data_IF_090181769010
#
_entry.id   IF_090181769010
#
_cell.length_a   1.000
_cell.length_b   1.000
_cell.length_c   1.000
_cell.angle_alpha   90.00
_cell.angle_beta   90.00
_cell.angle_gamma   90.00
#
_symmetry.space_group_name_H-M   'P 1'
#
loop_
_entity.id
_entity.type
_entity.pdbx_description
1 polymer ?
#
# COMPACT_ATOMS: atom_id res chain seq x y z
N UNK A 1 32.25 -29.29 45.08
CA UNK A 1 31.05 -29.54 44.08
C UNK A 1 30.29 -28.73 44.69
N UNK A 2 29.98 -27.98 43.60
CA UNK A 2 29.14 -26.90 43.57
C UNK A 2 27.92 -27.86 42.79
N UNK A 3 26.66 -28.11 43.22
CA UNK A 3 25.10 -28.29 42.76
C UNK A 3 24.97 -27.34 41.82
N UNK A 4 24.86 -27.94 40.56
CA UNK A 4 23.85 -27.30 39.18
C UNK A 4 22.35 -27.56 39.97
N UNK A 5 22.20 -25.96 39.86
CA UNK A 5 20.58 -26.20 40.28
C UNK A 5 20.01 -26.36 38.62
N UNK A 6 18.83 -27.14 38.81
CA UNK A 6 18.52 -27.75 37.51
C UNK A 6 16.97 -26.96 37.19
N UNK A 7 16.70 -25.98 37.61
CA UNK A 7 15.49 -25.29 37.57
C UNK A 7 16.01 -23.28 36.86
N UNK A 8 16.83 -23.32 36.17
CA UNK A 8 16.83 -22.34 35.62
C UNK A 8 16.16 -22.44 33.87
N UNK A 9 15.15 -22.06 33.70
CA UNK A 9 14.00 -22.11 32.28
C UNK A 9 15.23 -21.62 31.49
N UNK A 10 15.74 -22.30 30.44
CA UNK A 10 16.32 -21.60 29.34
C UNK A 10 15.11 -20.71 28.61
N UNK A 11 14.46 -19.76 29.35
CA UNK A 11 13.35 -18.59 29.09
C UNK A 11 14.72 -17.67 28.18
N UNK A 12 14.71 -17.61 27.01
CA UNK A 12 15.40 -16.72 25.65
C UNK A 12 14.45 -16.24 26.09
N UNK A 13 13.97 -14.75 26.93
CA UNK A 13 13.09 -13.99 26.68
C UNK A 13 13.26 -13.41 24.93
N UNK A 14 12.26 -13.62 24.58
CA UNK A 14 12.29 -12.98 23.55
C UNK A 14 11.91 -11.68 23.50
N UNK A 15 12.59 -10.90 23.94
CA UNK A 15 12.62 -9.34 24.13
C UNK A 15 12.41 -8.66 22.89
N UNK A 16 10.56 -7.86 22.62
CA UNK A 16 10.57 -7.12 21.95
C UNK A 16 10.85 -6.08 22.33
N UNK A 17 11.48 -5.15 21.45
CA UNK A 17 12.11 -4.66 21.78
C UNK A 17 11.29 -3.13 20.35
N UNK A 18 10.54 -1.83 20.62
CA UNK A 18 10.40 -0.98 19.86
C UNK A 18 11.88 -0.26 19.58
N UNK A 19 12.23 -0.05 18.10
CA UNK A 19 13.57 0.53 17.62
C UNK A 19 13.28 1.87 16.76
N UNK A 20 12.09 1.74 15.91
CA UNK A 20 11.74 3.05 15.43
C UNK A 20 9.93 3.20 15.24
N UNK A 21 9.67 4.49 15.70
CA UNK A 21 8.48 4.85 15.10
C UNK A 21 8.67 6.00 13.93
N UNK A 22 7.63 5.81 12.98
CA UNK A 22 7.43 6.82 11.88
C UNK A 22 6.47 7.40 11.70
N UNK A 23 5.71 8.84 11.95
CA UNK A 23 4.46 9.36 11.43
C UNK A 23 4.67 9.93 10.03
N UNK A 24 3.58 9.55 9.35
CA UNK A 24 3.91 9.72 7.45
C UNK A 24 2.45 10.65 7.67
N UNK A 25 2.42 11.77 7.06
CA UNK A 25 1.17 12.25 6.36
C UNK A 25 1.84 11.97 4.75
N UNK A 26 0.72 11.64 3.68
CA UNK A 26 0.59 11.62 2.63
C UNK A 26 -0.28 12.14 2.12
N UNK A 27 -0.42 12.59 0.74
CA UNK A 27 -0.77 13.15 -0.16
C UNK A 27 -0.89 12.48 -1.24
N UNK A 28 -1.81 11.96 -1.88
CA UNK A 28 -2.09 11.38 -3.35
C UNK A 28 -2.79 12.13 -4.23
N UNK A 29 -2.27 12.26 -5.73
CA UNK A 29 -3.61 12.44 -6.57
C UNK A 29 -3.83 11.10 -7.26
N UNK A 30 -5.25 11.45 -7.18
CA UNK A 30 -5.45 10.02 -8.35
C UNK A 30 -5.32 10.89 -9.95
N UNK A 31 -5.84 9.90 -10.58
CA UNK A 31 -5.76 10.31 -11.86
C UNK A 31 -7.17 10.83 -12.91
N UNK A 32 -7.65 10.73 -11.70
CA UNK A 32 -9.85 11.20 -11.66
C UNK A 32 -9.16 12.11 -10.42
N UNK A 33 -10.83 13.28 -10.41
CA UNK A 33 -10.33 13.84 -8.85
C UNK A 33 -10.64 13.72 -7.76
N UNK A 34 -10.75 12.28 -7.27
CA UNK A 34 -10.07 12.36 -5.58
C UNK A 34 -8.97 12.31 -5.51
N UNK A 35 -8.35 13.54 -4.36
CA UNK A 35 -7.70 13.13 -3.37
C UNK A 35 -7.52 12.24 -2.21
N UNK A 36 -6.81 11.86 -1.45
CA UNK A 36 -6.50 10.88 -1.08
C UNK A 36 -5.01 11.40 0.20
N UNK A 37 -5.87 11.50 1.35
CA UNK A 37 -4.68 11.57 2.39
C UNK A 37 -4.57 10.74 3.42
N UNK A 38 -3.25 10.41 3.39
CA UNK A 38 -3.27 8.90 4.35
C UNK A 38 -2.20 9.68 5.68
N UNK A 39 -2.39 9.38 7.39
CA UNK A 39 -2.05 9.78 8.03
C UNK A 39 -1.55 8.13 8.41
N UNK A 40 -0.04 7.90 8.81
CA UNK A 40 0.16 6.15 8.89
C UNK A 40 1.06 6.32 10.32
N UNK A 41 1.21 5.68 11.54
CA UNK A 41 1.63 5.19 11.96
C UNK A 41 2.40 4.03 11.68
N UNK A 42 4.10 3.64 12.33
CA UNK A 42 5.15 2.68 11.32
C UNK A 42 5.48 2.35 12.55
N UNK A 43 5.62 1.08 13.11
CA UNK A 43 6.19 1.06 14.55
C UNK A 43 7.09 -0.46 14.05
N UNK A 44 8.17 -0.64 14.13
CA UNK A 44 9.43 -1.08 14.31
C UNK A 44 9.90 -1.47 15.68
N UNK A 45 9.81 -2.58 15.28
CA UNK A 45 10.11 -4.05 16.81
C UNK A 45 10.87 -4.49 16.13
N UNK A 46 12.53 -4.85 17.07
CA UNK A 46 13.51 -5.76 17.01
C UNK A 46 13.08 -6.85 18.03
N UNK A 47 13.01 -8.22 17.56
CA UNK A 47 13.09 -9.54 18.04
C UNK A 47 14.36 -9.67 18.31
N UNK A 48 15.43 -9.59 17.42
CA UNK A 48 17.12 -9.90 17.97
C UNK A 48 17.55 -9.04 17.16
N UNK A 49 19.04 -9.61 16.49
CA UNK A 49 19.84 -9.13 15.69
C UNK A 49 19.64 -8.77 14.37
N UNK A 50 19.11 -10.19 14.08
CA UNK A 50 18.45 -10.69 12.27
C UNK A 50 17.00 -10.82 12.15
N UNK A 51 16.22 -10.31 13.66
CA UNK A 51 14.77 -10.33 12.82
C UNK A 51 13.64 -9.64 13.32
N UNK A 52 13.24 -8.92 12.28
CA UNK A 52 12.30 -7.55 13.46
C UNK A 52 11.05 -7.72 12.46
N UNK A 53 9.93 -7.07 13.35
CA UNK A 53 8.91 -7.06 12.57
C UNK A 53 8.14 -5.39 13.09
N UNK A 54 7.33 -5.19 12.09
CA UNK A 54 6.49 -3.84 11.54
C UNK A 54 4.92 -4.31 11.34
N UNK A 55 4.43 -3.02 12.35
CA UNK A 55 3.09 -2.86 11.70
C UNK A 55 2.66 -1.41 11.51
N UNK A 56 1.67 -1.45 10.48
CA UNK A 56 1.71 -0.09 9.94
C UNK A 56 0.06 -0.31 10.16
N UNK A 57 -0.24 0.96 10.82
CA UNK A 57 -1.90 1.56 11.31
C UNK A 57 -2.01 2.90 10.08
N UNK A 58 -2.69 3.06 9.10
CA UNK A 58 -2.91 4.16 8.29
C UNK A 58 -4.54 4.36 8.91
N UNK A 59 -4.61 5.63 8.64
CA UNK A 59 -5.95 6.26 8.93
C UNK A 59 -5.82 7.57 7.61
N UNK A 60 -7.10 7.01 6.48
CA UNK A 60 -7.38 7.87 5.37
C UNK A 60 -8.57 8.71 5.40
N UNK A 61 -8.36 9.74 4.63
CA UNK A 61 -9.58 10.45 4.07
C UNK A 61 -9.50 10.60 2.51
N UNK A 62 -10.34 10.57 2.11
CA UNK A 62 -10.35 10.79 0.44
C UNK A 62 -11.68 12.08 0.20
N UNK A 63 -11.12 12.99 -0.41
CA UNK A 63 -12.04 13.92 -0.76
C UNK A 63 -12.17 14.28 -2.31
N UNK A 64 -13.45 14.11 -3.08
CA UNK A 64 -13.76 13.97 -3.92
C UNK A 64 -14.99 14.53 -4.50
N UNK A 65 -15.27 14.78 -5.75
CA UNK A 65 -16.87 15.28 -6.32
C UNK A 65 -17.44 14.24 -5.77
N UNK A 66 -17.89 12.95 -5.80
CA UNK A 66 -18.95 12.28 -5.18
C UNK A 66 -19.15 12.16 -3.94
N UNK A 67 -18.06 12.20 -3.06
CA UNK A 67 -18.36 11.78 -1.98
C UNK A 67 -17.00 12.21 -1.35
N UNK A 68 -16.97 13.02 0.26
CA UNK A 68 -15.85 12.44 1.38
C UNK A 68 -15.58 11.45 2.21
N UNK A 69 -14.70 10.65 2.08
CA UNK A 69 -14.94 9.51 2.97
C UNK A 69 -13.75 9.32 4.08
N UNK A 70 -13.88 8.82 4.97
CA UNK A 70 -12.12 8.73 5.94
C UNK A 70 -12.77 7.77 6.54
N UNK A 71 -11.88 6.53 6.80
CA UNK A 71 -11.63 5.69 7.99
C UNK A 71 -10.37 5.07 8.08
N UNK A 72 -9.88 4.15 8.87
CA UNK A 72 -8.71 3.38 9.01
C UNK A 72 -8.63 2.71 7.75
N UNK A 73 -7.62 3.10 7.00
CA UNK A 73 -6.92 2.07 6.38
C UNK A 73 -6.42 0.64 6.70
N UNK A 74 -5.86 -0.58 5.54
CA UNK A 74 -5.89 -1.80 5.57
C UNK A 74 -4.18 -1.44 6.79
N UNK A 75 -4.52 -2.69 7.36
CA UNK A 75 -3.06 -2.80 8.70
C UNK A 75 -2.53 -3.53 7.75
N UNK A 76 -0.86 -3.10 7.77
CA UNK A 76 -0.11 -4.01 7.38
C UNK A 76 1.14 -4.78 8.50
N UNK A 77 1.22 -5.85 8.75
CA UNK A 77 1.86 -7.00 9.11
C UNK A 77 2.89 -7.37 8.34
N UNK A 78 4.15 -7.06 8.61
CA UNK A 78 5.16 -7.70 8.05
C UNK A 78 6.76 -8.04 9.57
N UNK A 79 7.12 -9.04 8.81
CA UNK A 79 8.20 -9.87 9.52
C UNK A 79 9.34 -9.52 8.37
N UNK A 80 10.54 -9.16 8.76
CA UNK A 80 11.84 -9.42 8.23
C UNK A 80 13.14 -9.90 8.81
N UNK A 81 13.50 -10.86 8.26
CA UNK A 81 14.70 -11.68 8.80
C UNK A 81 16.10 -11.31 7.97
N UNK A 82 16.86 -10.79 8.07
CA UNK A 82 18.47 -10.87 7.55
C UNK A 82 18.79 -12.24 7.36
N UNK A 83 19.27 -12.37 6.34
CA UNK A 83 19.74 -13.88 5.92
C UNK A 83 20.79 -14.23 5.83
N UNK A 84 21.48 -12.83 5.24
CA UNK A 84 22.89 -12.62 4.91
C UNK A 84 23.38 -11.39 5.32
N UNK A 85 24.70 -10.90 5.52
CA UNK A 85 25.15 -9.57 6.39
C UNK A 85 27.01 -9.72 5.73
N UNK A 86 27.15 -8.93 4.82
CA UNK A 86 28.05 -8.97 5.12
C UNK A 86 29.26 -6.97 4.63
N UNK A 87 30.25 -6.91 4.59
CA UNK A 87 30.80 -5.24 4.91
C UNK A 87 30.05 -4.53 3.38
N UNK A 88 29.63 -5.58 2.50
CA UNK A 88 29.18 -4.71 1.25
C UNK A 88 27.75 -4.83 0.75
N UNK A 89 27.04 -5.82 1.54
CA UNK A 89 25.42 -5.52 1.51
C UNK A 89 24.95 -6.25 2.73
N UNK A 90 23.71 -6.45 2.58
CA UNK A 90 23.08 -7.24 3.31
C UNK A 90 21.60 -7.50 2.38
N UNK A 91 20.73 -9.35 2.80
CA UNK A 91 20.22 -9.53 2.15
C UNK A 91 18.99 -10.04 3.15
N UNK A 92 18.10 -9.54 2.87
CA UNK A 92 16.40 -9.30 3.73
C UNK A 92 15.81 -10.10 3.39
N UNK A 93 15.04 -11.40 3.83
CA UNK A 93 13.38 -11.46 3.43
C UNK A 93 12.45 -11.19 3.97
N UNK A 94 11.33 -11.13 3.26
CA UNK A 94 10.41 -10.00 3.95
C UNK A 94 9.30 -11.15 3.82
N UNK A 95 8.12 -11.50 4.97
CA UNK A 95 7.09 -12.11 4.66
C UNK A 95 5.89 -11.30 6.19
N UNK A 96 4.91 -11.19 5.15
CA UNK A 96 3.55 -10.42 5.58
C UNK A 96 2.37 -10.27 5.17
N UNK A 97 1.62 -9.49 5.74
CA UNK A 97 -0.20 -9.60 5.19
C UNK A 97 -0.62 -8.16 5.10
N UNK A 98 -1.60 -8.36 4.91
CA UNK A 98 -2.62 -6.90 4.72
C UNK A 98 -3.95 -7.50 5.64
N UNK A 99 -4.65 -7.45 6.43
CA UNK A 99 -5.97 -7.19 7.13
C UNK A 99 -6.81 -5.61 6.78
N UNK A 100 -7.96 -6.10 6.07
CA UNK A 100 -8.31 -4.96 5.81
C UNK A 100 -9.76 -5.00 6.80
N UNK A 101 -9.68 -3.30 7.11
CA UNK A 101 -10.20 -2.84 8.39
C UNK A 101 -12.12 -2.21 7.98
N UNK A 102 -12.41 -2.68 6.68
CA UNK A 102 -13.51 -2.77 6.33
C UNK A 102 -13.58 -3.54 4.94
N UNK A 103 -15.07 -3.19 4.40
CA UNK A 103 -15.54 -4.25 3.22
C UNK A 103 -15.38 -3.94 1.96
N UNK A 104 -14.98 -2.34 2.01
CA UNK A 104 -14.75 -1.27 0.78
C UNK A 104 -16.46 -0.66 0.24
N UNK A 105 -17.38 -0.90 1.38
CA UNK A 105 -18.79 -1.00 0.70
C UNK A 105 -19.19 0.48 0.97
N UNK A 106 -18.50 1.80 1.22
CA UNK A 106 -18.75 3.18 1.22
C UNK A 106 -19.75 3.34 -0.18
N UNK A 107 -20.78 3.83 0.37
CA UNK A 107 -22.05 4.75 -0.87
C UNK A 107 -22.25 6.06 0.15
N UNK A 108 -22.43 6.44 -1.31
CA UNK A 108 -23.18 8.23 -1.03
C UNK A 108 -24.06 8.36 0.05
N UNK A 109 -24.66 9.20 0.07
CA UNK A 109 -26.01 9.56 1.60
C UNK A 109 -27.54 9.05 0.51
N UNK A 110 -27.25 8.64 -1.08
CA UNK A 110 -28.30 8.25 -1.31
C UNK A 110 -28.54 7.03 -1.70
N UNK A 111 -27.18 5.82 -0.96
CA UNK A 111 -27.27 4.73 -1.18
C UNK A 111 -26.73 3.87 -2.61
N UNK A 112 -26.20 4.93 -3.58
CA UNK A 112 -24.51 4.48 -4.54
C UNK A 112 -23.97 4.47 -3.73
N UNK A 113 -23.36 2.91 -4.21
CA UNK A 113 -21.92 2.76 -4.16
C UNK A 113 -20.51 3.34 -4.75
N UNK A 114 -20.10 3.61 -3.99
CA UNK A 114 -18.73 4.67 -4.04
C UNK A 114 -17.42 3.68 -4.95
N UNK A 115 -16.84 4.50 -6.39
CA UNK A 115 -15.88 3.31 -6.27
C UNK A 115 -14.54 3.48 -5.70
N UNK A 116 -13.67 2.38 -6.39
CA UNK A 116 -12.66 2.30 -5.06
C UNK A 116 -11.87 2.84 -4.84
N UNK A 117 -11.62 4.28 -6.17
CA UNK A 117 -10.51 5.71 -5.27
C UNK A 117 -11.31 6.04 -4.31
N UNK A 118 -12.55 5.91 -3.75
CA UNK A 118 -13.74 6.94 -2.62
C UNK A 118 -13.10 5.14 -1.54
N UNK A 119 -12.84 4.38 -1.34
CA UNK A 119 -12.80 3.53 -0.43
C UNK A 119 -11.16 3.67 0.18
N UNK A 120 -11.08 3.35 1.74
CA UNK A 120 -10.58 3.56 2.31
C UNK A 120 -9.40 2.43 2.47
N UNK A 121 -10.45 1.65 2.42
CA UNK A 121 -9.44 -0.35 2.44
C UNK A 121 -9.64 -0.79 0.88
N UNK A 122 -9.08 -1.74 0.90
CA UNK A 122 -9.55 -2.94 -0.27
C UNK A 122 -10.30 -4.08 0.10
N UNK A 123 -10.79 -4.08 0.91
CA UNK A 123 -11.75 -5.01 1.37
C UNK A 123 -10.79 -6.10 1.41
N UNK A 124 -9.48 -6.51 1.16
CA UNK A 124 -9.22 -7.71 0.89
C UNK A 124 -8.20 -8.43 2.13
N UNK A 125 -7.64 -9.62 1.90
CA UNK A 125 -6.97 -10.18 2.84
C UNK A 125 -5.60 -10.40 2.16
N UNK A 126 -3.95 -9.79 2.10
CA UNK A 126 -3.14 -10.03 0.91
C UNK A 126 -1.96 -10.28 1.46
N UNK A 127 -1.38 -11.48 0.97
CA UNK A 127 -0.25 -11.95 1.71
C UNK A 127 0.79 -11.12 0.92
N UNK A 128 1.76 -10.80 1.65
CA UNK A 128 3.22 -10.24 1.15
C UNK A 128 4.39 -11.04 1.38
N UNK A 129 5.19 -11.20 0.10
CA UNK A 129 6.88 -11.80 0.64
C UNK A 129 7.38 -11.07 -0.55
N UNK A 130 8.82 -11.26 0.06
CA UNK A 130 10.02 -10.34 -0.96
C UNK A 130 11.02 -10.45 -0.33
N UNK A 131 11.87 -9.71 -1.42
CA UNK A 131 13.70 -9.95 -1.14
C UNK A 131 14.12 -8.56 -1.35
N UNK A 132 14.99 -8.45 -0.40
CA UNK A 132 16.07 -7.11 -0.91
C UNK A 132 17.63 -7.30 -0.26
N UNK A 133 18.06 -6.23 -1.53
CA UNK A 133 19.44 -6.66 -1.42
C UNK A 133 19.80 -4.49 -1.04
N UNK A 134 20.48 -4.63 0.01
CA UNK A 134 20.54 -3.48 0.32
C UNK A 134 22.26 -2.83 0.12
N UNK A 135 23.05 -2.35 -0.26
CA UNK A 135 24.33 -1.74 -0.05
C UNK A 135 24.41 -0.18 0.46
N UNK A 136 25.74 0.53 0.61
CA UNK A 136 25.91 1.63 1.03
C UNK A 136 24.87 2.56 -0.27
N UNK A 137 24.97 2.30 -1.42
CA UNK A 137 24.74 2.97 -2.27
C UNK A 137 23.08 2.45 -2.96
N UNK A 138 23.22 1.34 -3.32
CA UNK A 138 21.73 0.90 -3.69
C UNK A 138 20.79 0.22 -2.87
N UNK A 139 19.45 0.18 -2.94
CA UNK A 139 18.66 -0.44 -2.60
C UNK A 139 17.83 -1.57 -3.84
N UNK A 140 18.09 -2.89 -3.68
CA UNK A 140 17.29 -3.79 -4.87
C UNK A 140 16.38 -4.45 -4.09
N UNK A 141 15.09 -4.26 -4.27
CA UNK A 141 13.77 -5.15 -3.81
C UNK A 141 13.27 -5.67 -4.70
N UNK A 142 12.68 -6.70 -4.48
CA UNK A 142 11.79 -7.47 -4.87
C UNK A 142 10.52 -8.09 -4.23
N UNK A 143 9.04 -8.30 -4.55
CA UNK A 143 8.11 -8.69 -3.70
C UNK A 143 6.76 -9.01 -4.60
N UNK A 144 6.33 -9.88 -4.25
CA UNK A 144 5.01 -10.24 -4.85
C UNK A 144 3.68 -10.13 -3.69
N UNK A 145 2.77 -9.63 -4.32
CA UNK A 145 1.64 -9.69 -3.50
C UNK A 145 0.31 -10.30 -3.86
N UNK A 146 -0.39 -11.04 -3.30
CA UNK A 146 -1.15 -12.35 -3.91
C UNK A 146 -2.51 -11.75 -2.76
N UNK A 147 -3.52 -11.50 -3.65
CA UNK A 147 -5.05 -11.42 -2.97
C UNK A 147 -5.73 -12.13 -2.18
N UNK A 148 -6.29 -12.66 -1.33
CA UNK A 148 -6.89 -14.11 -0.73
C UNK A 148 -8.67 -14.07 -0.91
N UNK A 149 -9.08 -12.61 -1.01
CA UNK A 149 -10.46 -13.09 -1.28
C UNK A 149 -10.68 -11.27 -2.28
N UNK A 150 -12.11 -11.61 -2.64
CA UNK A 150 -12.99 -10.87 -2.90
C UNK A 150 -13.17 -9.51 -1.98
N UNK A 151 -13.43 -8.50 -2.86
CA UNK A 151 -14.00 -7.29 -1.65
C UNK A 151 -15.75 -7.06 -1.44
N UNK A 152 -16.38 -6.68 -0.87
CA UNK A 152 -17.75 -6.46 -1.10
C UNK A 152 -17.94 -5.09 -1.60
N UNK A 153 -17.14 -4.07 -2.50
CA UNK A 153 -17.69 -3.22 -3.35
C UNK A 153 -18.58 -3.62 -4.33
N UNK A 154 -19.80 -2.80 -4.40
CA UNK A 154 -20.89 -3.12 -5.12
C UNK A 154 -21.15 -1.87 -6.16
N UNK A 155 -20.13 -1.23 -6.47
CA UNK A 155 -19.26 -0.18 -7.54
C UNK A 155 -19.84 -0.94 -8.97
N UNK A 156 -21.08 0.04 -9.54
CA UNK A 156 -21.20 -0.40 -10.40
C UNK A 156 -21.65 1.01 -11.14
N UNK A 157 -21.45 1.58 -12.67
CA UNK A 157 -21.96 2.85 -12.77
C UNK A 157 -23.26 2.43 -13.72
N UNK A 158 -23.32 1.23 -14.30
CA UNK A 158 -25.34 0.89 -14.99
C UNK A 158 -25.95 0.93 -13.39
N UNK A 159 -25.67 0.85 -12.56
CA UNK A 159 -26.56 0.87 -11.42
C UNK A 159 -26.65 2.46 -10.53
N UNK A 160 -25.52 3.17 -11.32
CA UNK A 160 -25.49 4.49 -10.37
C UNK A 160 -26.98 5.24 -10.58
N UNK A 161 -27.86 5.80 -9.70
CA UNK A 161 -29.28 6.29 -9.46
C UNK A 161 -30.00 5.30 -10.05
N UNK A 162 -30.35 4.22 -10.12
CA UNK A 162 -31.11 3.38 -11.04
C UNK A 162 -32.80 3.71 -10.33
N UNK A 163 -32.56 4.08 -9.06
CA UNK A 163 -33.89 4.67 -8.26
C UNK A 163 -34.22 5.82 -8.53
N UNK A 164 -33.55 6.62 -9.00
CA UNK A 164 -33.71 8.27 -9.63
C UNK A 164 -34.98 8.15 -10.86
N UNK A 165 -35.54 8.69 -10.88
CA UNK A 165 -36.87 8.68 -12.35
C UNK A 165 -35.91 9.97 -12.82
N UNK A 166 -35.43 11.09 -12.15
CA UNK A 166 -34.73 11.66 -13.28
C UNK A 166 -33.24 11.66 -13.01
N UNK A 167 -32.50 10.79 -13.27
CA UNK A 167 -30.90 11.24 -13.01
C UNK A 167 -30.11 12.55 -13.53
N UNK A 168 -28.96 12.35 -12.98
CA UNK A 168 -28.05 13.67 -13.47
C UNK A 168 -27.38 13.12 -14.70
N UNK A 169 -27.71 13.68 -16.16
CA UNK A 169 -26.63 13.41 -17.05
C UNK A 169 -25.03 13.31 -16.86
N UNK A 170 -25.00 14.55 -16.57
CA UNK A 170 -23.30 15.40 -15.77
C UNK A 170 -22.95 14.66 -15.05
N UNK A 171 -23.68 13.76 -13.91
CA UNK A 171 -22.99 13.27 -12.57
C UNK A 171 -23.03 11.25 -13.26
N UNK A 172 -23.75 11.12 -13.99
CA UNK A 172 -23.97 9.37 -14.81
C UNK A 172 -22.70 9.31 -15.50
N UNK A 173 -22.25 10.84 -16.60
CA UNK A 173 -21.63 10.96 -17.38
C UNK A 173 -20.11 10.61 -16.53
N UNK A 174 -19.79 11.36 -15.70
CA UNK A 174 -19.15 11.69 -14.50
C UNK A 174 -18.23 9.96 -14.18
N UNK A 175 -19.36 9.56 -13.73
CA UNK A 175 -19.06 7.97 -12.93
C UNK A 175 -18.53 6.99 -13.78
N UNK A 176 -18.91 7.20 -15.04
CA UNK A 176 -18.34 6.55 -15.88
C UNK A 176 -17.50 6.89 -16.48
N UNK A 177 -16.40 7.40 -16.33
CA UNK A 177 -15.24 7.44 -16.17
C UNK A 177 -14.41 6.55 -14.93
N UNK A 178 -15.21 6.09 -13.87
CA UNK A 178 -14.46 5.25 -12.98
C UNK A 178 -14.48 3.91 -13.27
N UNK A 179 -13.48 2.64 -13.33
CA UNK A 179 -13.72 1.42 -13.62
C UNK A 179 -15.06 0.70 -12.92
N UNK A 180 -15.66 -0.12 -13.03
CA UNK A 180 -16.36 -1.05 -12.02
C UNK A 180 -15.79 -1.67 -11.46
N UNK A 181 -15.75 -2.02 -10.39
CA UNK A 181 -15.29 -2.35 -8.97
C UNK A 181 -16.51 -3.45 -8.29
N UNK A 182 -17.89 -3.61 -8.84
CA UNK A 182 -18.42 -4.70 -7.98
C UNK A 182 -17.84 -6.27 -7.64
N UNK A 183 -17.82 -6.36 -6.27
CA UNK A 183 -16.75 -8.10 -5.96
C UNK A 183 -15.72 -8.10 -6.79
N UNK A 184 -14.84 -7.04 -6.40
CA UNK A 184 -13.54 -6.84 -6.64
C UNK A 184 -12.45 -8.11 -6.23
N UNK A 185 -12.25 -8.79 -6.84
CA UNK A 185 -11.06 -9.92 -6.63
C UNK A 185 -9.69 -9.62 -7.29
N UNK A 186 -9.11 -8.55 -6.39
CA UNK A 186 -7.82 -8.26 -7.63
C UNK A 186 -6.55 -9.08 -8.04
N UNK A 187 -6.02 -9.21 -8.53
CA UNK A 187 -5.04 -10.32 -9.27
C UNK A 187 -3.68 -9.87 -8.36
N UNK A 188 -2.62 -10.58 -9.20
CA UNK A 188 -1.33 -10.65 -7.91
C UNK A 188 -0.46 -9.63 -8.86
N UNK A 189 0.35 -8.80 -8.09
CA UNK A 189 1.43 -8.27 -8.21
C UNK A 189 2.62 -8.31 -7.81
N UNK A 190 3.27 -8.38 -8.97
CA UNK A 190 5.04 -8.18 -8.60
C UNK A 190 5.44 -6.96 -8.57
N UNK A 191 6.33 -6.41 -8.05
CA UNK A 191 7.27 -5.48 -7.78
C UNK A 191 8.68 -6.04 -7.91
N UNK A 192 8.78 -4.50 -8.41
CA UNK A 192 10.17 -4.20 -8.14
C UNK A 192 10.67 -3.03 -7.95
N UNK A 193 11.96 -2.69 -6.82
CA UNK A 193 11.83 -1.35 -6.64
C UNK A 193 13.44 -1.19 -6.69
N UNK A 194 14.09 -0.09 -7.15
CA UNK A 194 15.49 -0.07 -7.99
C UNK A 194 15.92 1.51 -7.08
N UNK A 195 16.57 1.83 -6.20
CA UNK A 195 17.56 3.05 -5.62
C UNK A 195 18.69 3.54 -5.57
N UNK A 196 19.19 4.46 -5.70
CA UNK A 196 20.29 4.79 -5.50
C UNK A 196 20.03 5.60 -4.54
N UNK A 197 20.93 5.35 -3.42
CA UNK A 197 21.18 6.57 -2.30
C UNK A 197 22.46 7.40 -2.18
N UNK A 198 22.21 8.36 -1.95
CA UNK A 198 23.42 9.59 -1.63
C UNK A 198 23.20 9.75 -0.38
N UNK A 199 24.61 10.17 0.52
CA UNK A 199 24.33 9.60 1.63
C UNK A 199 25.69 10.86 2.19
N UNK A 200 25.16 11.72 2.83
CA UNK A 200 25.69 13.16 3.42
C UNK A 200 26.14 13.33 5.16
N UNK A 201 26.57 14.05 5.73
CA UNK A 201 26.48 13.67 6.74
C UNK A 201 25.35 13.67 8.16
N UNK A 202 24.46 14.39 7.54
CA UNK A 202 22.99 14.59 8.28
C UNK A 202 21.81 14.53 7.20
N UNK A 203 22.21 14.60 5.87
CA UNK A 203 21.34 15.01 4.80
C UNK A 203 21.57 13.12 4.44
N UNK A 204 20.69 12.65 3.56
CA UNK A 204 20.40 11.73 2.65
C UNK A 204 19.14 12.22 1.38
N UNK A 205 19.53 11.22 0.45
CA UNK A 205 18.71 11.43 -0.65
C UNK A 205 18.45 10.11 -1.52
N UNK A 206 17.78 9.98 -2.05
CA UNK A 206 17.46 8.89 -3.01
C UNK A 206 16.89 9.06 -4.30
N UNK A 207 16.74 8.56 -5.39
CA UNK A 207 16.01 8.55 -6.83
C UNK A 207 16.13 7.14 -6.63
N UNK A 208 15.02 6.70 -7.13
CA UNK A 208 14.66 5.40 -7.65
C UNK A 208 12.93 5.01 -8.63
N UNK A 209 12.80 3.60 -9.35
CA UNK A 209 12.30 3.38 -9.92
C UNK A 209 10.95 2.40 -9.25
N UNK A 210 10.31 2.36 -9.30
CA UNK A 210 8.96 1.39 -8.82
C UNK A 210 8.37 0.80 -9.83
N UNK A 211 8.72 -0.12 -10.96
CA UNK A 211 7.69 -1.24 -11.82
C UNK A 211 6.39 -1.96 -10.68
N UNK A 212 5.80 -2.08 -11.02
CA UNK A 212 4.94 -3.04 -10.68
C UNK A 212 3.78 -3.71 -11.59
N UNK A 213 4.17 -5.26 -12.10
CA UNK A 213 3.41 -5.85 -12.84
C UNK A 213 2.38 -6.80 -11.94
N UNK A 214 1.08 -6.48 -12.76
CA UNK A 214 0.34 -7.81 -12.51
C UNK A 214 -0.12 -8.41 -13.53
N UNK A 215 0.16 -9.73 -12.76
CA UNK A 215 0.55 -11.07 -13.75
C UNK A 215 -0.70 -11.39 -13.97
N UNK A 216 -1.96 -11.51 -13.07
CA UNK A 216 -3.24 -12.13 -13.29
C UNK A 216 -3.86 -11.08 -13.19
N UNK A 217 -5.30 -11.29 -14.15
CA UNK A 217 -6.29 -10.47 -14.17
C UNK A 217 -6.76 -10.01 -12.82
N UNK A 218 -7.40 -8.60 -12.79
CA UNK A 218 -8.82 -8.31 -11.63
C UNK A 218 -9.64 -8.87 -12.21
N UNK A 219 -10.88 -9.54 -11.11
CA UNK A 219 -12.12 -9.93 -11.77
C UNK A 219 -13.11 -8.85 -11.09
N UNK A 220 -14.32 -8.75 -11.74
CA UNK A 220 -15.26 -7.96 -11.63
C UNK A 220 -16.35 -8.88 -11.63
N UNK A 221 -17.46 -8.61 -11.03
CA UNK A 221 -19.02 -9.12 -11.32
C UNK A 221 -19.58 -7.83 -11.76
N UNK A 222 -20.38 -8.14 -13.83
CA UNK A 222 -20.63 -6.75 -14.01
C UNK A 222 -22.10 -6.69 -13.35
N UNK A 223 -23.14 -5.87 -14.31
CA UNK A 223 -24.31 -5.77 -14.00
C UNK A 223 -25.61 -6.56 -14.30
N UNK A 224 -24.84 -7.56 -15.28
CA UNK A 224 -25.91 -8.92 -15.33
C UNK A 224 -25.25 -10.18 -14.45
N UNK A 225 -24.10 -10.25 -13.35
CA UNK A 225 -23.99 -11.09 -12.44
C UNK A 225 -22.67 -11.78 -12.85
N UNK A 226 -22.68 -11.91 -14.11
CA UNK A 226 -21.11 -12.40 -14.52
C UNK A 226 -19.84 -12.05 -14.11
N UNK A 227 -18.94 -13.29 -13.88
CA UNK A 227 -17.46 -12.52 -13.06
C UNK A 227 -16.94 -12.47 -14.72
N UNK A 228 -16.03 -11.16 -15.11
CA UNK A 228 -15.10 -10.72 -16.23
C UNK A 228 -14.05 -9.90 -15.70
N UNK A 229 -12.82 -10.52 -16.09
CA UNK A 229 -11.72 -9.60 -16.36
C UNK A 229 -11.48 -8.39 -17.29
N UNK A 230 -12.66 -8.21 -18.12
CA UNK A 230 -12.26 -7.18 -19.03
C UNK A 230 -13.11 -5.80 -18.85
N UNK A 231 -12.65 -4.51 -18.88
CA UNK A 231 -13.18 -3.57 -19.20
C UNK A 231 -14.58 -3.73 -20.55
N UNK A 232 -15.29 -2.61 -20.91
CA UNK A 232 -16.05 -2.82 -21.53
C UNK A 232 -16.00 -2.34 -23.06
N UNK A 233 -14.26 -1.66 -23.08
CA UNK A 233 -13.50 -1.54 -24.42
C UNK A 233 -13.01 -3.12 -24.38
N UNK A 234 -12.51 -4.53 -23.60
CA UNK A 234 -12.11 -5.33 -23.86
C UNK A 234 -10.51 -5.29 -23.30
N UNK A 235 -10.13 -4.41 -22.43
CA UNK A 235 -8.97 -3.75 -21.87
C UNK A 235 -8.91 -4.59 -20.42
N UNK A 236 -7.58 -5.24 -20.17
CA UNK A 236 -7.66 -6.49 -19.27
C UNK A 236 -7.02 -5.53 -17.99
N UNK A 237 -7.23 -5.81 -16.73
CA UNK A 237 -6.36 -5.13 -15.88
C UNK A 237 -5.29 -6.15 -15.63
N UNK A 238 -4.52 -6.28 -16.08
CA UNK A 238 -2.83 -6.64 -15.92
C UNK A 238 -1.97 -5.61 -16.77
N UNK A 239 -0.61 -5.90 -16.69
CA UNK A 239 0.37 -4.80 -17.19
C UNK A 239 0.79 -4.07 -16.49
N UNK A 240 2.06 -3.14 -16.65
CA UNK A 240 3.16 -2.41 -15.82
C UNK A 240 1.99 -1.33 -15.63
N UNK A 241 2.61 -0.70 -14.35
CA UNK A 241 2.50 0.47 -13.73
C UNK A 241 3.69 0.84 -13.36
N UNK A 242 4.27 1.63 -13.24
CA UNK A 242 5.72 2.06 -13.12
C UNK A 242 5.61 3.81 -13.10
N UNK A 243 6.02 4.15 -11.20
CA UNK A 243 6.33 5.12 -10.79
C UNK A 243 8.18 5.41 -10.71
N UNK A 244 8.46 7.17 -10.77
CA UNK A 244 9.69 7.42 -10.24
C UNK A 244 9.39 7.84 -8.96
N UNK A 245 10.54 7.85 -8.41
CA UNK A 245 10.33 8.15 -6.49
C UNK A 245 11.63 8.91 -6.37
N UNK A 246 11.57 9.82 -5.29
CA UNK A 246 12.70 10.71 -4.94
C UNK A 246 12.27 10.91 -3.37
N UNK A 247 13.21 10.50 -2.67
CA UNK A 247 13.31 11.19 -1.20
C UNK A 247 14.39 12.04 -0.97
N UNK A 248 14.14 12.49 0.21
CA UNK A 248 15.28 13.37 0.92
C UNK A 248 14.80 13.75 2.29
N UNK A 249 16.22 13.23 3.29
CA UNK A 249 15.98 13.11 4.82
C UNK A 249 17.02 13.79 5.27
N UNK A 250 16.82 14.17 6.78
CA UNK A 250 17.49 15.06 7.28
C UNK A 250 17.60 14.63 8.58
N UNK A 251 18.61 14.30 9.55
CA UNK A 251 18.65 13.71 10.83
C UNK A 251 19.38 14.88 11.72
N UNK A 252 17.91 15.74 12.55
CA UNK A 252 18.42 16.00 13.72
C UNK A 252 19.89 15.80 14.44
N UNK A 253 19.24 14.66 14.88
CA UNK A 253 20.40 14.10 15.97
C UNK A 253 20.25 12.26 15.64
N UNK A 254 20.91 12.09 16.34
CA UNK A 254 20.95 10.01 16.02
C UNK A 254 19.38 9.11 16.40
N UNK A 255 18.82 10.24 17.43
CA UNK A 255 16.84 9.71 17.59
C UNK A 255 16.36 9.93 16.67
N UNK A 256 16.28 11.34 16.46
CA UNK A 256 15.31 11.96 15.73
C UNK A 256 15.73 12.24 14.01
N UNK A 257 14.93 12.37 13.21
CA UNK A 257 14.93 12.86 11.84
C UNK A 257 13.57 12.98 11.03
N UNK A 258 13.71 13.66 9.18
CA UNK A 258 12.73 14.00 8.77
C UNK A 258 12.75 13.13 7.27
N UNK A 259 11.74 12.71 6.93
CA UNK A 259 11.79 12.35 5.22
C UNK A 259 10.73 12.84 4.62
N UNK A 260 11.12 13.57 3.35
CA UNK A 260 10.07 14.09 2.37
C UNK A 260 9.95 12.62 1.32
N UNK A 261 9.11 12.35 0.71
CA UNK A 261 9.00 11.37 -0.39
C UNK A 261 8.25 12.32 -1.24
N UNK A 262 8.45 12.17 -2.81
CA UNK A 262 7.99 12.71 -3.72
C UNK A 262 8.32 11.62 -4.89
N UNK A 263 6.75 11.05 -5.40
CA UNK A 263 6.70 10.35 -6.53
C UNK A 263 5.46 10.95 -7.67
N UNK A 264 6.08 10.43 -8.70
CA UNK A 264 4.98 10.43 -10.00
C UNK A 264 5.01 9.16 -10.93
N UNK A 265 4.00 9.05 -11.22
CA UNK A 265 3.29 7.62 -12.17
C UNK A 265 4.13 8.05 -13.94
N UNK A 266 4.97 6.89 -14.21
CA UNK A 266 5.38 7.46 -15.48
C UNK A 266 5.05 6.16 -16.98
N UNK A 267 4.13 4.99 -16.02
CA UNK A 267 3.28 4.20 -17.02
C UNK A 267 2.28 3.74 -16.09
N UNK A 268 0.92 3.86 -16.92
CA UNK A 268 -0.32 3.66 -16.04
C UNK A 268 -0.60 2.28 -16.86
N UNK A 269 -1.18 1.55 -15.80
CA UNK A 269 -1.90 0.53 -16.35
C UNK A 269 -3.11 0.69 -17.29
N UNK A 270 -3.64 0.29 -18.67
CA UNK A 270 -5.12 0.82 -18.89
C UNK A 270 -6.43 0.43 -18.31
N UNK A 271 -6.59 -0.83 -17.64
CA UNK A 271 -7.54 -0.69 -16.49
C UNK A 271 -7.25 -1.10 -14.77
N UNK A 272 -7.41 -0.22 -13.88
CA UNK A 272 -7.39 -0.15 -12.76
C UNK A 272 -8.38 -0.52 -11.78
N UNK A 273 -9.51 -1.07 -11.91
CA UNK A 273 -10.72 -1.33 -10.97
C UNK A 273 -10.02 -1.07 -9.12
N UNK A 274 -9.37 -1.29 -9.16
CA UNK A 274 -8.41 -0.73 -7.41
C UNK A 274 -8.50 0.43 -7.20
N UNK A 275 -8.72 1.16 -8.18
CA UNK A 275 -8.42 2.83 -7.73
C UNK A 275 -7.19 2.94 -7.26
N UNK A 276 -6.11 2.19 -7.46
CA UNK A 276 -4.60 2.36 -7.10
C UNK A 276 -3.52 3.26 -8.31
N UNK A 277 -4.50 4.21 -8.50
CA UNK A 277 -3.60 4.49 -9.80
C UNK A 277 -3.24 5.96 -9.07
N UNK A 278 -2.25 6.25 -8.59
CA UNK A 278 -1.62 7.52 -8.26
C UNK A 278 -0.81 8.58 -9.72
N UNK A 279 -1.33 9.76 -9.67
CA UNK A 279 -0.67 10.72 -10.67
C UNK A 279 0.60 11.38 -9.55
N UNK A 280 0.06 11.97 -8.55
CA UNK A 280 1.21 12.37 -8.12
C UNK A 280 0.88 11.90 -6.68
N UNK A 281 2.09 11.89 -5.77
CA UNK A 281 2.39 11.06 -4.52
C UNK A 281 3.69 12.34 -3.74
N UNK A 282 3.25 12.94 -2.70
CA UNK A 282 4.02 13.24 -1.47
C UNK A 282 3.60 12.44 -0.15
N UNK A 283 4.95 12.55 0.38
CA UNK A 283 4.74 12.22 1.79
C UNK A 283 5.90 12.70 3.12
N UNK A 284 5.66 13.44 3.59
CA UNK A 284 6.03 13.59 5.17
C UNK A 284 6.19 12.97 6.00
N UNK A 285 7.28 12.27 6.61
CA UNK A 285 7.88 11.36 7.79
C UNK A 285 8.20 12.11 8.75
N UNK A 286 8.30 12.10 10.05
CA UNK A 286 8.73 12.19 10.87
C UNK A 286 9.45 10.68 11.85
N UNK A 287 10.44 10.54 11.97
CA UNK A 287 11.10 9.29 12.66
C UNK A 287 11.52 9.44 13.72
N UNK A 288 11.44 8.67 14.87
CA UNK A 288 11.72 8.76 16.00
C UNK A 288 12.36 7.16 16.33
N UNK A 289 14.18 7.50 17.07
CA UNK A 289 14.74 6.17 17.14
C UNK A 289 14.78 6.23 18.79
N UNK A 290 14.09 5.20 19.25
CA UNK A 290 14.52 4.53 20.58
C UNK A 290 16.28 3.84 20.55
#
# INVERSE_FOLDING_TARGET
MGAMKPDQPYNKKIALKLRTMEISFYRGETTLTPIVFVATADLNFSLNRKNTFQVKLPYQWVTGRLANTSSMGDISLCFTRNIFSSEKFDINLSFGGKIPTNNSDFSTTDGNALPMYYQTSLGTYDLISGISLINRNWLFATGIQVPLNQNKNNFDWHRWDANNPTPDPVEQAYVQEYANASQLQRGTDVMLRVERNFRFSRFNCSVGLLPIYRITADKITNFKGERTSFDLKGNEAIGLAMSWITTAGYNFNVRSGVKLLVGHKIVQRDFSPDGLTREWVTSFTYIYRF
#
